data_IF_997279051110
#
_entry.id   IF_997279051110
#
_cell.length_a   1.000
_cell.length_b   1.000
_cell.length_c   1.000
_cell.angle_alpha   90.00
_cell.angle_beta   90.00
_cell.angle_gamma   90.00
#
_symmetry.space_group_name_H-M   'P 1'
#
loop_
_entity.id
_entity.type
_entity.pdbx_description
1 polymer ?
#
# COMPACT_ATOMS: atom_id res chain seq x y z
N UNK A 1 16.32 1.67 0.32
CA UNK A 1 15.22 2.34 0.49
C UNK A 1 14.60 0.85 0.89
N UNK A 2 13.54 0.41 1.55
CA UNK A 2 13.25 -0.84 1.57
C UNK A 2 11.50 -0.07 1.32
N UNK A 3 10.93 -0.97 0.16
CA UNK A 3 9.75 -0.27 -0.05
C UNK A 3 8.12 -1.69 0.44
N UNK A 4 6.99 -1.80 0.87
CA UNK A 4 5.91 -2.76 0.94
C UNK A 4 4.84 -2.06 0.09
N UNK A 5 3.99 -3.64 -0.57
CA UNK A 5 3.15 -3.15 -1.24
C UNK A 5 1.75 -4.15 -0.94
N UNK A 6 0.72 -3.78 -1.19
CA UNK A 6 -0.28 -4.58 -0.53
C UNK A 6 -1.24 -4.87 -1.95
N UNK A 7 -1.49 -6.50 -1.96
CA UNK A 7 -2.15 -7.27 -2.90
C UNK A 7 -3.58 -7.69 -2.51
N UNK A 8 -4.71 -6.20 -2.43
CA UNK A 8 -5.89 -6.81 -1.61
C UNK A 8 -7.15 -7.80 -3.04
N UNK A 9 -6.79 -8.87 -2.60
CA UNK A 9 -8.26 -9.40 -3.67
C UNK A 9 -9.38 -9.42 -2.87
N UNK A 10 -10.46 -9.40 -3.60
CA UNK A 10 -12.18 -9.37 -2.86
C UNK A 10 -13.27 -10.08 -4.06
N UNK A 11 -13.47 -11.08 -3.50
CA UNK A 11 -14.59 -11.41 -4.73
C UNK A 11 -14.00 -11.33 -6.27
N UNK A 12 -12.54 -11.61 -6.49
CA UNK A 12 -12.10 -11.48 -8.02
C UNK A 12 -11.84 -9.87 -8.51
N UNK A 13 -11.91 -9.16 -7.35
CA UNK A 13 -11.25 -7.89 -7.95
C UNK A 13 -10.24 -7.32 -7.15
N UNK A 14 -9.47 -6.48 -7.41
CA UNK A 14 -7.69 -5.86 -6.90
C UNK A 14 -8.28 -4.33 -6.36
N UNK A 15 -7.47 -4.33 -5.63
CA UNK A 15 -7.91 -2.62 -4.94
C UNK A 15 -6.85 -2.06 -5.62
N UNK A 16 -6.40 -1.17 -6.25
CA UNK A 16 -5.31 0.09 -7.01
C UNK A 16 -5.82 1.39 -6.18
N UNK A 17 -5.00 2.32 -5.97
CA UNK A 17 -4.92 3.59 -5.85
C UNK A 17 -4.23 4.00 -7.44
N UNK A 18 -4.67 5.88 -7.65
CA UNK A 18 -3.80 6.42 -8.82
C UNK A 18 -2.77 7.27 -7.78
N UNK A 19 -1.84 7.53 -8.43
CA UNK A 19 -0.66 7.83 -7.80
C UNK A 19 -0.83 9.21 -7.90
N UNK A 20 -0.70 9.85 -6.88
CA UNK A 20 -0.73 11.58 -6.78
C UNK A 20 0.22 12.14 -7.22
N UNK A 21 1.40 12.07 -7.33
CA UNK A 21 2.56 12.64 -6.89
C UNK A 21 3.78 12.10 -8.07
N UNK A 22 4.75 12.76 -8.86
CA UNK A 22 5.87 12.13 -9.60
C UNK A 22 6.44 11.74 -8.55
N UNK A 23 7.22 10.75 -9.19
CA UNK A 23 6.96 9.91 -10.86
C UNK A 23 5.73 9.11 -10.62
N UNK A 24 5.65 9.17 -12.26
CA UNK A 24 3.96 8.27 -12.43
C UNK A 24 2.81 8.55 -11.92
N UNK A 25 2.85 10.05 -11.97
CA UNK A 25 1.68 11.09 -11.41
C UNK A 25 0.17 9.99 -12.63
N UNK A 26 -1.11 10.01 -11.78
CA UNK A 26 -2.17 9.42 -12.55
C UNK A 26 -2.20 8.00 -12.72
N UNK A 27 -1.12 7.04 -13.08
CA UNK A 27 -0.63 5.64 -12.98
C UNK A 27 -1.41 4.84 -11.67
N UNK A 28 -2.24 3.55 -12.20
CA UNK A 28 -2.62 3.07 -10.88
C UNK A 28 -1.36 2.21 -10.65
N UNK A 29 -0.85 1.72 -9.05
CA UNK A 29 -0.63 0.97 -8.55
C UNK A 29 -0.94 0.45 -7.48
N UNK A 30 -0.32 -0.82 -7.00
CA UNK A 30 -1.18 -1.12 -5.68
C UNK A 30 -0.38 -0.36 -4.95
N UNK A 31 -1.50 -0.08 -3.32
CA UNK A 31 -1.04 0.58 -2.40
C UNK A 31 -0.16 0.51 -1.46
N UNK A 32 0.86 1.30 -0.92
CA UNK A 32 2.33 0.61 -0.07
C UNK A 32 2.69 2.09 -0.10
N UNK A 33 4.25 1.91 0.26
CA UNK A 33 4.80 2.89 0.78
C UNK A 33 6.68 2.49 1.29
N UNK A 34 6.91 3.27 1.81
CA UNK A 34 8.35 3.55 2.58
C UNK A 34 8.47 2.61 3.89
N UNK A 35 9.19 1.43 3.63
CA UNK A 35 9.56 1.18 5.60
C UNK A 35 10.26 2.31 5.98
N UNK A 36 9.61 2.47 7.32
CA UNK A 36 10.12 3.46 8.16
C UNK A 36 11.24 2.79 8.68
N UNK A 37 12.21 3.49 9.41
CA UNK A 37 13.34 2.74 10.47
C UNK A 37 13.21 2.20 11.34
N UNK A 38 13.11 0.88 11.63
CA UNK A 38 12.95 0.03 12.78
C UNK A 38 11.19 -0.52 12.30
N UNK A 39 10.72 0.48 11.96
CA UNK A 39 9.38 -0.55 11.60
C UNK A 39 9.46 -2.13 11.04
N UNK A 40 8.62 -2.80 11.24
CA UNK A 40 8.30 -4.38 10.58
C UNK A 40 7.65 -4.23 9.74
N UNK A 41 7.58 -5.07 8.52
CA UNK A 41 7.10 -4.72 7.56
C UNK A 41 5.61 -5.05 7.44
N UNK A 42 5.14 -6.03 8.24
CA UNK A 42 3.76 -6.19 8.53
C UNK A 42 3.09 -4.93 9.17
N UNK A 43 3.59 -3.85 9.72
CA UNK A 43 3.29 -2.49 10.40
C UNK A 43 3.53 -1.74 9.70
N UNK A 44 4.23 -1.86 8.52
CA UNK A 44 4.45 -0.27 7.38
C UNK A 44 3.19 -0.65 6.69
N UNK A 45 3.10 -1.84 5.59
CA UNK A 45 2.14 -2.06 5.01
C UNK A 45 0.56 -1.81 5.48
N UNK A 46 0.52 -2.41 7.17
CA UNK A 46 -0.78 -2.08 7.39
C UNK A 46 -0.94 -0.67 7.67
N UNK A 47 0.12 0.28 8.22
CA UNK A 47 0.00 1.85 7.74
C UNK A 47 -0.21 2.53 6.68
N UNK A 48 0.33 1.66 5.64
CA UNK A 48 0.14 2.19 4.76
C UNK A 48 -1.43 1.99 3.87
N UNK A 49 -1.23 1.34 4.30
CA UNK A 49 -3.11 0.92 3.62
C UNK A 49 -4.31 1.79 4.58
N UNK A 50 -4.01 1.69 5.67
CA UNK A 50 -4.92 3.24 6.33
C UNK A 50 -4.73 3.97 5.65
N UNK A 51 -3.12 4.32 5.50
CA UNK A 51 -3.54 5.81 5.18
C UNK A 51 -3.89 6.32 4.07
N UNK A 52 -3.78 5.32 2.88
CA UNK A 52 -3.88 5.51 1.33
C UNK A 52 -5.19 5.19 0.87
N UNK A 53 -5.78 4.48 1.77
CA UNK A 53 -7.42 4.12 1.36
C UNK A 53 -8.07 4.20 2.51
N UNK A 54 -7.92 4.00 3.72
CA UNK A 54 -8.63 3.91 4.95
C UNK A 54 -9.23 2.62 5.19
N UNK A 55 -8.44 1.35 4.99
CA UNK A 55 -9.19 0.07 5.17
C UNK A 55 -7.93 -0.35 6.15
N UNK A 56 -8.37 -0.83 7.31
CA UNK A 56 -7.64 -2.06 8.32
C UNK A 56 -7.38 -3.36 7.43
N UNK A 57 -6.17 -3.48 7.40
CA UNK A 57 -5.93 -5.32 7.10
C UNK A 57 -5.39 -5.98 7.59
N UNK A 58 -5.05 -7.50 7.76
CA UNK A 58 -4.46 -8.41 8.08
C UNK A 58 -3.49 -9.08 6.69
N UNK A 59 -2.33 -8.62 6.98
CA UNK A 59 -1.23 -9.63 5.97
C UNK A 59 -1.19 -10.76 6.40
N UNK A 60 -1.41 -11.89 5.26
CA UNK A 60 -1.18 -13.19 5.37
C UNK A 60 0.27 -13.71 5.46
#
# INVERSE_FOLDING_TARGET
MVGVGALVLRRGTILLVERGRPPLKGYWSLPGGVVETGEHLEDAVRREMREETGLEVKPL
#
